data_IF_112392919009
#
_entry.id   IF_112392919009
#
_cell.length_a   1.000
_cell.length_b   1.000
_cell.length_c   1.000
_cell.angle_alpha   90.00
_cell.angle_beta   90.00
_cell.angle_gamma   90.00
#
_symmetry.space_group_name_H-M   'P 1'
#
loop_
_entity.id
_entity.type
_entity.pdbx_description
1 polymer ?
#
# COMPACT_ATOMS: atom_id res chain seq x y z
N UNK A 1 25.81 -7.47 -38.36
CA UNK A 1 27.09 -6.81 -37.57
C UNK A 1 26.57 -6.24 -36.43
N UNK A 2 27.50 -5.89 -35.42
CA UNK A 2 27.23 -5.88 -33.94
C UNK A 2 27.16 -4.06 -34.07
N UNK A 3 26.37 -3.34 -33.00
CA UNK A 3 26.65 -1.67 -32.61
C UNK A 3 27.82 -1.85 -32.01
N UNK A 4 28.49 -0.76 -31.95
CA UNK A 4 29.43 0.00 -30.80
C UNK A 4 28.73 1.03 -30.32
N UNK A 5 29.43 1.60 -29.58
CA UNK A 5 28.77 3.02 -28.49
C UNK A 5 29.09 4.21 -29.63
N UNK A 6 29.79 4.18 -30.03
CA UNK A 6 29.94 5.21 -30.64
C UNK A 6 29.07 5.58 -32.36
N UNK A 7 28.96 4.46 -33.12
CA UNK A 7 27.92 4.18 -33.97
C UNK A 7 26.31 4.74 -32.90
N UNK A 8 26.00 4.27 -31.85
CA UNK A 8 24.33 4.68 -31.49
C UNK A 8 24.51 6.11 -30.93
N UNK A 9 25.98 6.23 -30.93
CA UNK A 9 25.89 7.77 -29.85
C UNK A 9 26.41 8.90 -31.08
N UNK A 10 26.41 8.68 -32.00
CA UNK A 10 26.96 9.81 -33.36
C UNK A 10 25.72 9.19 -34.49
N UNK A 11 24.98 8.09 -33.95
CA UNK A 11 23.32 8.18 -34.99
C UNK A 11 22.21 9.31 -35.12
N UNK A 12 22.59 9.92 -36.16
CA UNK A 12 21.66 11.26 -36.56
C UNK A 12 19.85 10.87 -36.56
N UNK A 13 19.18 11.69 -36.22
CA UNK A 13 17.52 11.35 -37.20
C UNK A 13 17.67 11.83 -38.52
N UNK A 14 16.83 11.28 -39.13
CA UNK A 14 16.54 11.56 -40.40
C UNK A 14 15.15 11.70 -40.54
N UNK A 15 14.75 11.66 -41.72
CA UNK A 15 13.05 12.44 -42.49
C UNK A 15 12.25 11.24 -41.93
N UNK A 16 12.87 9.64 -42.11
CA UNK A 16 12.23 8.43 -41.94
C UNK A 16 13.09 7.91 -40.45
N UNK A 17 12.14 7.18 -39.56
CA UNK A 17 12.55 6.47 -38.82
C UNK A 17 13.58 5.04 -39.10
N UNK A 18 14.73 4.73 -38.82
CA UNK A 18 15.56 3.95 -39.76
C UNK A 18 16.04 2.93 -38.34
N UNK A 19 16.55 1.90 -38.43
CA UNK A 19 16.94 1.15 -37.80
C UNK A 19 18.52 0.62 -37.75
N UNK A 20 19.46 0.53 -36.69
CA UNK A 20 20.52 -0.08 -36.56
C UNK A 20 20.51 -1.52 -36.22
N UNK A 21 20.57 -2.52 -36.47
CA UNK A 21 20.72 -4.05 -36.03
C UNK A 21 21.78 -4.42 -35.00
N UNK A 22 21.66 -4.88 -33.91
CA UNK A 22 22.60 -5.46 -32.97
C UNK A 22 22.88 -7.15 -33.06
N UNK A 23 22.17 -7.12 -33.61
CA UNK A 23 22.10 -9.09 -33.49
C UNK A 23 20.83 -9.83 -32.29
N UNK A 24 20.50 -11.12 -32.34
CA UNK A 24 19.55 -11.41 -32.08
C UNK A 24 18.33 -11.18 -32.13
N UNK A 25 17.95 -10.09 -33.34
CA UNK A 25 16.48 -9.54 -33.51
C UNK A 25 16.00 -8.19 -32.57
N UNK A 26 17.28 -7.79 -32.15
CA UNK A 26 17.47 -6.66 -31.14
C UNK A 26 18.41 -5.06 -32.58
N UNK A 27 17.44 -4.04 -32.27
CA UNK A 27 18.03 -3.20 -33.17
C UNK A 27 18.11 -1.25 -32.27
N UNK A 28 18.51 -0.65 -32.29
CA UNK A 28 18.42 0.67 -32.42
C UNK A 28 17.35 1.55 -33.23
N UNK A 29 16.35 1.86 -32.85
CA UNK A 29 15.23 2.61 -34.00
C UNK A 29 15.47 3.81 -33.62
N UNK A 30 15.90 4.73 -34.38
CA UNK A 30 16.58 6.32 -34.92
C UNK A 30 15.29 6.92 -35.10
N UNK A 31 14.36 7.86 -34.63
CA UNK A 31 13.28 8.66 -34.63
C UNK A 31 13.27 10.32 -35.55
N UNK A 32 12.59 10.99 -36.36
CA UNK A 32 13.14 12.02 -36.60
C UNK A 32 12.92 13.05 -35.96
N UNK A 33 12.79 12.58 -34.18
CA UNK A 33 12.60 14.05 -33.47
C UNK A 33 13.72 13.68 -32.57
N UNK A 34 14.81 12.91 -33.41
CA UNK A 34 16.10 12.63 -32.45
C UNK A 34 15.93 11.64 -31.28
N UNK A 35 14.62 10.77 -30.96
CA UNK A 35 14.83 9.81 -29.77
C UNK A 35 15.44 8.69 -30.35
N UNK A 36 15.90 8.12 -29.84
CA UNK A 36 16.98 6.56 -29.80
C UNK A 36 16.36 5.63 -29.16
N UNK A 37 15.65 4.11 -29.64
CA UNK A 37 15.23 3.59 -28.68
C UNK A 37 14.99 2.02 -28.97
N UNK A 38 16.11 1.10 -28.03
CA UNK A 38 16.15 -0.15 -27.99
C UNK A 38 15.29 -1.14 -28.57
N UNK A 39 14.96 -1.73 -29.10
CA UNK A 39 14.03 -2.55 -29.09
C UNK A 39 14.58 -3.96 -29.96
N UNK A 40 13.19 -5.11 -29.40
CA UNK A 40 13.72 -6.41 -30.34
C UNK A 40 12.18 -7.01 -30.92
N UNK A 41 12.51 -7.62 -32.17
CA UNK A 41 11.82 -8.36 -33.02
C UNK A 41 11.67 -9.58 -32.48
N UNK A 42 10.87 -10.33 -32.42
CA UNK A 42 10.90 -11.54 -32.38
C UNK A 42 9.36 -12.34 -32.82
N UNK A 43 9.68 -13.82 -32.54
CA UNK A 43 8.32 -14.30 -32.83
C UNK A 43 8.28 -15.25 -31.93
N UNK A 44 6.52 -15.38 -31.63
CA UNK A 44 5.92 -16.47 -30.31
C UNK A 44 5.11 -16.75 -30.95
N UNK A 45 4.51 -18.20 -30.77
CA UNK A 45 3.13 -18.77 -31.42
C UNK A 45 2.71 -18.36 -32.87
N UNK A 46 3.90 -18.88 -33.46
CA UNK A 46 3.76 -18.29 -34.96
C UNK A 46 3.97 -16.37 -35.69
N UNK A 47 3.33 -15.77 -34.45
CA UNK A 47 2.99 -14.21 -34.95
C UNK A 47 4.37 -13.59 -34.58
N UNK A 48 4.79 -12.43 -35.63
CA UNK A 48 5.69 -11.65 -35.22
C UNK A 48 5.32 -10.34 -34.17
N UNK A 49 6.18 -10.17 -32.95
CA UNK A 49 6.08 -8.79 -31.85
C UNK A 49 6.70 -8.39 -32.07
N UNK A 50 7.23 -7.23 -31.03
CA UNK A 50 7.98 -6.18 -31.21
C UNK A 50 7.65 -6.00 -29.44
N UNK A 51 9.43 -6.07 -28.88
CA UNK A 51 9.58 -5.64 -27.69
C UNK A 51 10.42 -4.02 -26.97
N UNK A 52 10.26 -3.08 -26.65
CA UNK A 52 10.78 -1.87 -26.22
C UNK A 52 11.71 -2.04 -25.32
N UNK A 53 12.83 -2.11 -25.33
CA UNK A 53 13.61 -2.39 -23.91
C UNK A 53 13.62 -0.36 -23.04
N UNK A 54 13.81 0.30 -23.74
CA UNK A 54 14.20 2.18 -23.24
C UNK A 54 14.63 2.93 -24.48
N UNK A 55 14.85 3.72 -24.09
CA UNK A 55 15.54 4.83 -24.75
C UNK A 55 16.79 5.27 -24.37
N UNK A 56 17.92 5.59 -25.42
CA UNK A 56 19.49 6.29 -25.54
C UNK A 56 19.08 7.50 -24.71
N UNK A 57 19.44 8.37 -24.01
CA UNK A 57 21.24 7.16 -23.50
C UNK A 57 20.75 6.44 -22.11
N UNK A 58 19.37 7.06 -21.17
CA UNK A 58 18.70 6.13 -19.92
C UNK A 58 18.94 4.34 -20.17
N UNK A 59 19.16 3.89 -21.47
CA UNK A 59 19.45 2.24 -21.51
C UNK A 59 20.42 2.43 -22.64
N UNK A 60 22.12 1.99 -21.39
CA UNK A 60 23.10 1.88 -22.53
C UNK A 60 23.13 0.65 -23.46
N UNK A 61 23.97 0.39 -24.48
CA UNK A 61 23.81 -0.62 -25.26
C UNK A 61 24.23 -1.43 -24.22
N UNK A 62 25.24 -1.85 -23.32
CA UNK A 62 24.97 -2.74 -22.34
C UNK A 62 23.87 -3.50 -21.50
N UNK A 63 22.82 -2.27 -21.32
CA UNK A 63 21.92 -2.75 -20.57
C UNK A 63 20.64 -3.36 -21.70
N UNK A 64 20.77 -2.70 -22.92
CA UNK A 64 19.74 -3.30 -24.03
C UNK A 64 19.87 -4.97 -24.24
N UNK A 65 21.64 -5.04 -24.57
CA UNK A 65 21.94 -6.55 -24.62
C UNK A 65 21.32 -7.23 -23.85
N UNK A 66 21.51 -6.71 -22.33
CA UNK A 66 21.26 -7.81 -20.78
C UNK A 66 19.65 -8.25 -20.77
N UNK A 67 18.91 -6.89 -21.23
CA UNK A 67 17.52 -7.02 -21.47
C UNK A 67 16.87 -7.94 -22.62
N UNK A 68 17.79 -7.78 -23.88
CA UNK A 68 17.65 -8.83 -25.15
C UNK A 68 18.02 -10.17 -24.83
N UNK A 69 18.69 -10.65 -23.10
CA UNK A 69 19.06 -11.93 -23.19
C UNK A 69 18.40 -12.53 -22.30
N UNK A 70 17.84 -11.83 -21.22
CA UNK A 70 16.43 -11.98 -20.57
C UNK A 70 15.24 -12.14 -21.17
N UNK A 71 15.03 -11.23 -22.03
CA UNK A 71 13.98 -11.58 -22.97
C UNK A 71 13.96 -12.99 -24.10
N UNK A 72 15.14 -13.09 -24.23
CA UNK A 72 15.35 -14.34 -25.06
C UNK A 72 15.28 -16.07 -24.22
N UNK A 73 15.31 -15.77 -22.61
CA UNK A 73 15.29 -16.69 -21.40
C UNK A 73 13.55 -16.89 -21.54
N UNK A 74 12.48 -15.59 -21.45
CA UNK A 74 11.42 -16.08 -21.48
C UNK A 74 10.89 -16.53 -22.75
N UNK A 75 11.48 -15.99 -24.05
CA UNK A 75 10.49 -16.50 -25.23
C UNK A 75 10.94 -18.21 -24.89
N UNK A 76 12.42 -18.89 -24.48
CA UNK A 76 12.41 -20.34 -24.52
C UNK A 76 11.52 -20.74 -23.60
N UNK A 77 11.27 -20.47 -22.55
CA UNK A 77 9.91 -20.63 -21.42
C UNK A 77 8.42 -20.36 -22.07
N UNK A 78 8.34 -20.32 -23.56
CA UNK A 78 6.84 -19.87 -24.13
C UNK A 78 6.33 -18.64 -23.47
N UNK A 79 7.37 -17.67 -22.77
CA UNK A 79 6.26 -16.79 -22.22
C UNK A 79 7.00 -15.26 -22.91
N UNK A 80 5.47 -14.71 -23.63
CA UNK A 80 5.64 -13.36 -23.95
C UNK A 80 6.79 -12.40 -23.49
N UNK A 81 7.34 -12.03 -23.67
CA UNK A 81 7.88 -10.94 -23.10
C UNK A 81 7.59 -9.57 -23.02
N UNK A 82 6.60 -8.85 -23.84
CA UNK A 82 5.80 -8.06 -24.18
C UNK A 82 4.61 -7.88 -23.12
N UNK A 83 4.34 -9.38 -22.73
CA UNK A 83 3.16 -9.03 -21.81
C UNK A 83 3.62 -9.76 -20.19
N UNK A 84 4.79 -10.05 -20.24
CA UNK A 84 6.00 -9.90 -19.09
C UNK A 84 6.12 -8.69 -18.62
N UNK A 85 6.43 -8.32 -19.56
CA UNK A 85 6.85 -6.50 -18.92
C UNK A 85 5.57 -5.53 -18.63
N UNK A 86 4.49 -5.85 -19.45
CA UNK A 86 3.08 -5.35 -19.38
C UNK A 86 2.64 -5.82 -17.79
N UNK A 87 2.60 -6.85 -17.51
CA UNK A 87 1.94 -7.51 -16.31
C UNK A 87 3.14 -6.89 -14.87
N UNK A 88 4.12 -7.19 -15.26
CA UNK A 88 5.14 -6.65 -14.23
C UNK A 88 4.72 -4.75 -14.06
N UNK A 89 4.76 -4.06 -14.99
CA UNK A 89 4.19 -2.86 -14.89
C UNK A 89 2.57 -2.50 -14.11
N UNK A 90 2.19 -3.05 -14.73
CA UNK A 90 0.74 -3.07 -14.10
C UNK A 90 0.68 -3.87 -12.45
N UNK A 91 1.62 -4.40 -12.13
CA UNK A 91 2.07 -5.19 -10.79
C UNK A 91 2.32 -3.79 -9.91
N UNK A 92 3.34 -3.22 -10.40
CA UNK A 92 4.00 -2.44 -10.09
C UNK A 92 3.19 -0.40 -9.18
N UNK A 93 2.21 -0.70 -10.85
CA UNK A 93 1.32 0.41 -10.56
C UNK A 93 0.23 -0.60 -9.62
N UNK A 94 -0.01 -1.37 -9.47
CA UNK A 94 -1.30 -1.56 -8.66
C UNK A 94 -0.62 -1.71 -7.13
N UNK A 95 0.47 -1.98 -7.00
CA UNK A 95 1.75 -1.92 -5.90
C UNK A 95 1.64 -0.84 -5.11
N UNK A 96 1.78 0.65 -6.23
CA UNK A 96 1.71 2.04 -5.84
C UNK A 96 0.08 2.60 -5.22
N UNK A 97 -0.75 1.63 -5.86
CA UNK A 97 -2.08 1.86 -5.78
C UNK A 97 -2.97 1.36 -4.53
N UNK A 98 -2.44 0.04 -4.57
CA UNK A 98 -2.84 -0.81 -3.00
C UNK A 98 -2.40 -0.58 -1.93
N UNK A 99 -1.73 1.06 -1.50
CA UNK A 99 -1.10 1.23 0.21
C UNK A 99 -2.50 1.31 0.65
N UNK A 100 -2.07 0.53 1.57
CA UNK A 100 -2.95 0.46 3.36
C UNK A 100 -3.21 1.65 3.28
N UNK A 101 -3.11 2.87 2.86
CA UNK A 101 -3.73 4.28 2.85
C UNK A 101 -4.75 4.11 2.34
N UNK A 102 -4.22 4.47 0.83
CA UNK A 102 -5.77 4.27 0.08
C UNK A 102 -6.59 2.98 0.41
N UNK A 103 -6.25 1.94 0.91
CA UNK A 103 -7.36 1.09 1.03
C UNK A 103 -8.02 0.86 2.30
N UNK A 104 -7.92 1.87 3.56
CA UNK A 104 -7.94 1.75 4.66
C UNK A 104 -9.12 3.43 4.83
N UNK A 105 -8.40 4.52 3.23
CA UNK A 105 -10.08 5.03 3.11
C UNK A 105 -11.15 4.78 2.36
N UNK A 106 -10.48 3.68 1.72
CA UNK A 106 -12.02 3.08 0.77
C UNK A 106 -12.91 2.42 1.81
N UNK A 107 -12.11 1.59 2.76
CA UNK A 107 -12.88 0.85 3.54
C UNK A 107 -13.49 1.93 4.60
N UNK A 108 -13.08 3.01 5.35
CA UNK A 108 -13.87 4.15 6.01
C UNK A 108 -14.58 4.64 5.61
N UNK A 109 -14.96 4.95 3.73
CA UNK A 109 -16.24 5.74 3.26
C UNK A 109 -17.49 4.78 3.13
N UNK A 110 -17.41 2.89 3.36
CA UNK A 110 -17.80 2.39 3.31
C UNK A 110 -18.83 2.13 4.47
N UNK A 111 -17.76 2.42 5.69
CA UNK A 111 -18.63 2.43 7.05
C UNK A 111 -19.32 3.65 7.91
N UNK A 112 -18.47 4.91 7.17
CA UNK A 112 -18.88 6.33 7.50
C UNK A 112 -20.61 6.18 7.46
N UNK A 113 -21.08 5.09 6.43
CA UNK A 113 -22.72 5.19 6.24
C UNK A 113 -23.42 4.73 7.31
N UNK A 114 -22.68 4.13 8.68
CA UNK A 114 -23.30 3.13 9.49
C UNK A 114 -22.64 3.85 10.63
N UNK A 115 -21.97 4.16 10.86
CA UNK A 115 -20.97 5.29 12.35
C UNK A 115 -21.69 6.66 11.65
N UNK A 116 -21.89 7.31 13.33
CA UNK A 116 -22.00 8.84 13.65
C UNK A 116 -20.64 9.30 13.23
N UNK A 117 -20.61 10.65 12.49
CA UNK A 117 -19.70 11.24 12.35
C UNK A 117 -18.83 11.74 13.08
N UNK A 118 -19.03 11.77 14.43
CA UNK A 118 -17.89 12.12 15.11
C UNK A 118 -16.83 10.61 15.72
N UNK A 119 -17.78 9.66 15.73
CA UNK A 119 -16.80 8.27 16.00
C UNK A 119 -15.95 8.01 14.53
N UNK A 120 -16.83 8.07 13.34
CA UNK A 120 -15.82 7.89 12.07
C UNK A 120 -14.61 9.14 11.94
N UNK A 121 -14.94 10.37 12.67
CA UNK A 121 -13.24 11.26 12.20
C UNK A 121 -12.47 10.53 13.58
N UNK A 122 -12.66 10.14 14.38
CA UNK A 122 -11.75 9.94 16.00
C UNK A 122 -11.11 8.73 15.03
N UNK A 123 -12.02 7.52 14.16
CA UNK A 123 -10.83 6.18 13.94
C UNK A 123 -10.05 6.99 12.86
N UNK A 124 -10.34 8.05 11.76
CA UNK A 124 -9.40 8.24 10.83
C UNK A 124 -8.50 9.57 11.71
N UNK A 125 -8.91 10.12 12.46
CA UNK A 125 -7.76 10.52 13.56
C UNK A 125 -6.60 10.14 13.87
N UNK A 126 -6.79 8.68 14.70
CA UNK A 126 -5.86 7.83 14.74
C UNK A 126 -5.27 7.04 14.17
N UNK A 127 -5.59 6.71 12.68
CA UNK A 127 -4.58 6.22 11.28
C UNK A 127 -3.83 7.48 10.97
N UNK A 128 -4.30 8.47 10.69
CA UNK A 128 -3.80 9.64 10.33
C UNK A 128 -2.34 9.61 11.23
N UNK A 129 -2.74 9.46 12.71
CA UNK A 129 -1.50 9.81 13.64
C UNK A 129 -0.84 8.55 14.01
N UNK A 130 -1.09 7.83 13.85
CA UNK A 130 -0.94 6.59 14.78
C UNK A 130 -0.37 5.31 13.41
N UNK A 131 -0.98 5.58 12.57
CA UNK A 131 -0.86 4.34 11.58
C UNK A 131 -0.34 4.65 10.21
N UNK A 132 -0.50 5.46 9.18
CA UNK A 132 -0.37 6.06 8.54
C UNK A 132 1.28 6.67 8.26
N UNK A 133 1.65 7.23 8.89
CA UNK A 133 3.10 7.46 9.28
C UNK A 133 4.08 6.80 9.16
N UNK A 134 3.59 5.58 9.47
CA UNK A 134 4.85 4.26 9.10
C UNK A 134 4.34 2.92 8.56
N UNK A 135 3.09 2.56 7.76
CA UNK A 135 2.48 2.29 7.37
C UNK A 135 1.68 2.30 6.02
N UNK A 136 1.27 3.84 5.51
CA UNK A 136 0.29 4.19 4.99
C UNK A 136 0.69 4.15 3.16
N UNK A 137 2.14 4.41 3.05
CA UNK A 137 2.25 4.23 1.70
C UNK A 137 2.86 2.64 1.41
N UNK A 138 2.97 1.84 2.11
CA UNK A 138 2.91 0.52 2.07
C UNK A 138 2.03 -0.83 1.42
N UNK A 139 1.90 -1.25 0.34
CA UNK A 139 1.27 -1.95 -0.60
C UNK A 139 0.88 -2.62 0.77
N UNK A 140 -0.08 -3.07 0.76
CA UNK A 140 -1.06 -3.94 1.44
C UNK A 140 -0.91 -5.57 1.86
N UNK A 141 -0.42 -5.69 0.60
CA UNK A 141 0.12 -7.31 0.49
C UNK A 141 1.47 -7.70 1.32
N UNK A 142 2.35 -6.47 1.62
CA UNK A 142 3.46 -6.66 1.59
C UNK A 142 4.09 -6.10 3.16
N UNK A 143 2.81 -5.87 4.25
CA UNK A 143 2.68 -5.73 5.46
C UNK A 143 2.97 -6.75 6.09
N UNK A 144 4.32 -7.08 6.68
CA UNK A 144 4.54 -7.81 7.75
C UNK A 144 4.01 -7.67 8.89
N UNK A 145 3.63 -9.23 9.73
CA UNK A 145 3.06 -9.03 10.96
C UNK A 145 3.76 -7.94 12.10
N UNK A 146 5.39 -7.95 12.10
CA UNK A 146 6.16 -7.44 12.72
C UNK A 146 6.19 -5.96 12.15
N UNK A 147 6.01 -5.22 11.23
CA UNK A 147 5.92 -3.87 11.27
C UNK A 147 4.42 -3.53 11.27
N UNK A 148 3.73 -4.17 11.63
CA UNK A 148 2.11 -3.66 11.99
C UNK A 148 2.67 -3.83 13.67
N UNK A 149 3.01 -4.53 14.30
CA UNK A 149 3.12 -4.81 15.66
C UNK A 149 4.17 -3.93 15.68
N UNK A 150 5.18 -3.25 15.65
CA UNK A 150 6.11 -2.27 15.69
C UNK A 150 4.81 -1.17 15.93
N UNK A 151 4.20 -0.89 14.74
CA UNK A 151 3.47 0.47 14.98
C UNK A 151 2.68 0.79 16.18
N UNK A 152 1.89 -0.33 16.71
CA UNK A 152 1.07 -1.04 18.05
C UNK A 152 1.79 -0.82 18.79
N UNK A 153 2.76 -1.33 19.06
CA UNK A 153 3.48 -1.32 20.35
C UNK A 153 4.06 0.22 20.78
N UNK A 154 4.67 1.34 19.59
CA UNK A 154 4.91 2.92 19.55
C UNK A 154 3.25 3.54 20.12
N UNK A 155 2.38 2.63 20.22
CA UNK A 155 1.17 3.52 21.05
C UNK A 155 1.12 2.76 22.17
N UNK A 156 1.13 1.99 22.59
CA UNK A 156 1.49 1.02 23.91
C UNK A 156 2.27 1.97 24.60
N UNK A 157 3.48 2.43 23.94
CA UNK A 157 5.24 2.75 24.60
C UNK A 157 4.41 4.42 25.09
N UNK A 158 3.19 4.90 24.37
CA UNK A 158 2.87 6.03 24.87
C UNK A 158 1.65 6.45 25.93
N UNK A 159 1.38 4.66 26.33
CA UNK A 159 0.24 4.58 27.54
C UNK A 159 -0.92 4.61 26.74
N UNK A 160 -1.34 4.55 25.35
CA UNK A 160 -2.24 4.59 24.89
C UNK A 160 -2.64 3.07 24.56
N UNK A 161 -2.86 2.22 25.40
CA UNK A 161 -3.13 1.02 25.25
C UNK A 161 -4.37 0.57 24.90
N UNK A 162 -5.37 1.30 25.17
CA UNK A 162 -6.75 0.98 24.97
C UNK A 162 -7.35 1.27 23.43
N UNK A 163 -5.99 2.40 23.47
CA UNK A 163 -6.95 3.01 21.58
C UNK A 163 -5.93 2.18 20.80
N UNK A 164 -4.72 1.61 21.19
CA UNK A 164 -3.81 0.70 20.32
C UNK A 164 -4.43 -0.64 19.66
N UNK A 165 -5.16 -1.21 21.25
CA UNK A 165 -5.95 -2.58 20.84
C UNK A 165 -7.58 -2.35 19.78
N UNK A 166 -7.89 -0.74 19.77
CA UNK A 166 -8.97 -0.42 18.70
C UNK A 166 -8.69 -0.41 17.39
N UNK A 167 -7.65 0.30 17.52
CA UNK A 167 -6.80 0.73 16.32
C UNK A 167 -6.55 -0.93 15.54
N UNK A 168 -5.69 -2.00 16.83
CA UNK A 168 -5.54 -3.46 15.80
C UNK A 168 -6.71 -3.65 15.38
N UNK A 169 -7.94 -3.61 16.05
CA UNK A 169 -9.00 -4.17 15.65
C UNK A 169 -9.36 -3.37 14.29
N UNK A 170 -9.60 -2.60 14.15
CA UNK A 170 -9.90 -1.65 12.66
C UNK A 170 -8.42 -2.26 11.57
N UNK A 171 -7.50 -2.19 12.32
CA UNK A 171 -6.42 -2.06 10.95
C UNK A 171 -6.70 -3.56 10.56
N UNK A 172 -7.40 -4.70 10.71
CA UNK A 172 -7.77 -6.18 11.08
C UNK A 172 -8.86 -6.05 9.98
N UNK A 173 -9.66 -5.20 10.45
CA UNK A 173 -10.91 -4.53 9.04
C UNK A 173 -10.57 -4.33 8.04
N UNK A 174 -9.81 -3.54 7.71
CA UNK A 174 -9.10 -2.94 6.53
C UNK A 174 -8.40 -4.20 5.76
N UNK A 175 -7.84 -4.85 6.70
CA UNK A 175 -6.99 -6.00 5.88
C UNK A 175 -8.45 -7.12 5.22
N UNK A 176 -8.94 -7.47 6.47
CA UNK A 176 -10.53 -8.06 5.77
C UNK A 176 -10.95 -7.73 4.64
N UNK A 177 -11.22 -6.02 4.25
CA UNK A 177 -11.42 -5.69 2.95
C UNK A 177 -10.81 -5.71 1.92
N UNK A 178 -9.25 -6.03 2.31
CA UNK A 178 -8.28 -5.98 1.42
C UNK A 178 -8.26 -7.33 0.79
N UNK A 179 -8.71 -8.63 1.18
CA UNK A 179 -8.36 -9.77 0.92
C UNK A 179 -9.70 -10.39 0.68
N UNK A 180 -11.09 -9.46 0.62
CA UNK A 180 -11.91 -9.84 -0.06
C UNK A 180 -12.38 -9.02 -1.30
N UNK A 181 -11.29 -7.85 -2.04
CA UNK A 181 -10.94 -7.00 -2.64
C UNK A 181 -10.05 -7.93 -3.95
N UNK A 182 -9.62 -9.02 -3.14
CA UNK A 182 -8.13 -9.40 -4.01
C UNK A 182 -6.99 -8.70 -3.69
N UNK A 183 -7.02 -7.94 -3.18
CA UNK A 183 -5.61 -7.00 -2.61
C UNK A 183 -4.60 -7.39 -1.46
N UNK A 184 -5.11 -8.37 -1.05
CA UNK A 184 -4.19 -9.05 0.21
C UNK A 184 -4.53 -10.30 0.26
N UNK A 185 -3.75 -11.28 0.64
CA UNK A 185 -4.02 -12.46 1.24
C UNK A 185 -4.17 -13.00 2.05
N UNK A 186 -3.45 -12.30 3.29
CA UNK A 186 -3.49 -12.55 4.51
C UNK A 186 -4.32 -11.16 5.59
N UNK A 187 -4.33 -11.66 7.01
CA UNK A 187 -4.34 -10.72 7.63
C UNK A 187 -3.71 -10.97 8.87
N UNK A 188 -2.74 -10.00 9.17
CA UNK A 188 -1.83 -9.78 10.37
C UNK A 188 -2.34 -9.50 11.89
N UNK A 189 -3.49 -8.93 11.61
CA UNK A 189 -3.96 -8.24 13.60
C UNK A 189 -4.01 -9.10 14.07
N UNK A 190 -4.96 -9.83 13.44
CA UNK A 190 -5.49 -11.08 14.73
C UNK A 190 -4.38 -12.00 15.89
N UNK A 191 -3.40 -12.25 14.47
CA UNK A 191 -1.77 -12.71 15.63
C UNK A 191 -1.36 -11.85 16.50
N UNK A 192 -1.38 -10.80 16.31
CA UNK A 192 -0.56 -9.80 17.63
C UNK A 192 -0.93 -9.38 18.67
N UNK A 193 -2.67 -10.04 18.98
CA UNK A 193 -3.07 -10.33 20.12
C UNK A 193 -2.63 -10.85 21.69
N UNK A 194 -1.43 -12.11 21.06
CA UNK A 194 -0.56 -12.74 22.49
C UNK A 194 0.51 -11.62 22.34
N UNK A 195 1.08 -10.55 21.83
CA UNK A 195 2.57 -10.05 21.46
C UNK A 195 2.43 -8.51 21.89
N UNK A 196 1.25 -8.18 22.03
CA UNK A 196 0.73 -6.81 23.28
C UNK A 196 0.62 -6.89 24.43
N UNK A 197 0.69 -5.70 25.15
CA UNK A 197 0.92 -5.94 26.60
C UNK A 197 -0.64 -6.20 27.35
N UNK A 198 -1.30 -5.40 26.44
CA UNK A 198 -2.62 -5.68 26.97
C UNK A 198 -3.08 -4.60 27.53
N UNK A 199 -4.35 -4.33 27.95
CA UNK A 199 -4.56 -3.19 28.88
C UNK A 199 -5.60 -3.57 30.11
N UNK A 200 -4.73 -3.29 31.42
CA UNK A 200 -5.38 -3.28 32.66
C UNK A 200 -6.55 -2.37 32.46
N UNK A 201 -8.06 -2.60 32.78
CA UNK A 201 -8.72 -1.79 32.87
C UNK A 201 -8.82 -1.41 34.44
N UNK A 202 -9.19 -0.18 34.29
CA UNK A 202 -9.43 0.34 35.81
C UNK A 202 -10.66 0.64 35.69
N UNK A 203 -12.00 0.55 36.40
CA UNK A 203 -13.15 0.52 36.58
C UNK A 203 -13.64 1.84 36.79
N UNK A 204 -14.06 2.74 36.08
CA UNK A 204 -14.46 3.91 37.62
C UNK A 204 -14.69 3.99 38.44
N UNK A 205 -14.81 4.88 39.55
CA UNK A 205 -14.55 4.88 41.14
C UNK A 205 -16.72 5.19 40.76
N UNK A 206 -17.10 3.71 41.30
CA UNK A 206 -18.58 3.71 42.27
C UNK A 206 -18.99 3.91 43.55
N UNK A 207 -19.60 4.73 43.52
CA UNK A 207 -20.61 4.60 44.88
C UNK A 207 -20.85 3.29 45.93
N UNK A 208 -19.91 2.84 46.86
CA UNK A 208 -20.34 2.09 47.70
C UNK A 208 -21.48 2.40 48.56
N UNK A 209 -21.98 1.18 48.96
CA UNK A 209 -23.33 1.37 50.03
C UNK A 209 -23.37 2.10 51.05
N UNK A 210 -21.66 2.30 51.93
CA UNK A 210 -21.52 3.05 52.99
C UNK A 210 -21.79 4.59 52.22
N UNK A 211 -21.21 4.73 51.46
CA UNK A 211 -21.07 6.31 50.48
C UNK A 211 -22.81 6.84 50.47
N UNK A 212 -23.60 5.96 50.05
CA UNK A 212 -25.09 6.21 49.58
C UNK A 212 -26.26 7.23 50.40
N UNK A 213 -25.36 6.51 51.60
CA UNK A 213 -26.34 8.00 52.80
C UNK A 213 -25.44 9.34 52.75
N UNK A 214 -24.12 9.12 52.02
CA UNK A 214 -23.85 11.09 51.92
C UNK A 214 -24.15 11.16 51.07
N UNK A 215 -24.41 10.73 50.13
CA UNK A 215 -24.64 11.16 48.74
C UNK A 215 -25.90 11.68 48.53
N UNK A 216 -27.20 10.86 49.09
CA UNK A 216 -28.24 11.14 49.18
C UNK A 216 -28.58 12.57 50.04
N UNK A 217 -27.89 12.37 51.31
CA UNK A 217 -27.74 13.52 52.09
C UNK A 217 -27.14 15.06 51.15
N UNK A 218 -26.07 14.81 50.38
CA UNK A 218 -25.80 16.12 49.52
C UNK A 218 -27.10 16.28 48.40
N UNK A 219 -27.64 15.32 48.12
CA UNK A 219 -28.37 15.29 46.76
C UNK A 219 -29.52 15.55 47.53
N UNK A 220 -30.06 15.83 48.50
CA UNK A 220 -30.96 16.40 49.56
C UNK A 220 -30.86 17.86 49.47
N UNK A 221 -30.07 18.29 49.87
CA UNK A 221 -29.30 20.12 50.33
C UNK A 221 -29.00 20.75 48.51
N UNK A 222 -29.01 19.93 47.64
CA UNK A 222 -28.96 20.50 46.34
C UNK A 222 -29.85 21.65 46.04
N UNK A 223 -29.46 23.01 45.64
CA UNK A 223 -30.50 23.53 45.46
C UNK A 223 -30.63 24.44 44.17
N UNK A 224 -29.73 23.38 43.66
CA UNK A 224 -29.77 23.94 41.80
C UNK A 224 -30.95 23.41 41.06
N UNK A 225 -31.07 22.47 39.60
CA UNK A 225 -31.69 21.95 38.93
C UNK A 225 -32.87 20.88 39.80
N UNK A 226 -33.88 21.12 40.21
CA UNK A 226 -34.90 19.79 40.51
C UNK A 226 -35.37 18.52 39.48
N UNK A 227 -34.83 18.91 37.98
CA UNK A 227 -34.29 18.02 37.19
C UNK A 227 -33.89 17.04 37.51
N UNK A 228 -32.05 17.44 37.86
CA UNK A 228 -30.96 16.95 37.96
C UNK A 228 -31.33 15.63 38.74
N UNK A 229 -31.87 16.45 40.68
CA UNK A 229 -32.09 15.65 41.49
C UNK A 229 -32.99 14.48 41.56
N UNK A 230 -34.11 14.76 40.50
CA UNK A 230 -35.47 13.77 40.38
C UNK A 230 -34.45 12.68 39.49
N UNK A 231 -33.60 12.83 38.48
CA UNK A 231 -32.87 11.94 37.65
C UNK A 231 -31.86 11.19 38.43
N UNK A 232 -31.10 11.40 39.59
CA UNK A 232 -30.01 10.59 40.26
C UNK A 232 -30.49 10.16 41.64
N UNK A 233 -31.75 10.21 41.54
CA UNK A 233 -33.00 9.42 42.81
C UNK A 233 -33.28 8.25 42.16
#
# INVERSE_FOLDING_TARGET
MKLNARQVETAKPKDKAYKLADGGGMYLEVFPNGTKSWRMKYRIAGKEKRVVFGVYPTITLADARSKRDDAKKLLVNGVDPSAFKQESKQAQIQEVKNTFQQIALEWHSMKVKKWSAGYASDILEAFNKDVFPFIGQRPVADIKPLELLNVLKKMEDRGATEKAKKVRQRCGEVFRYAIVTGRAEYNPAPDLTSAMQGHESTHYPFLTIEELPAFFKALAGYSGSELMVLAAR
#
